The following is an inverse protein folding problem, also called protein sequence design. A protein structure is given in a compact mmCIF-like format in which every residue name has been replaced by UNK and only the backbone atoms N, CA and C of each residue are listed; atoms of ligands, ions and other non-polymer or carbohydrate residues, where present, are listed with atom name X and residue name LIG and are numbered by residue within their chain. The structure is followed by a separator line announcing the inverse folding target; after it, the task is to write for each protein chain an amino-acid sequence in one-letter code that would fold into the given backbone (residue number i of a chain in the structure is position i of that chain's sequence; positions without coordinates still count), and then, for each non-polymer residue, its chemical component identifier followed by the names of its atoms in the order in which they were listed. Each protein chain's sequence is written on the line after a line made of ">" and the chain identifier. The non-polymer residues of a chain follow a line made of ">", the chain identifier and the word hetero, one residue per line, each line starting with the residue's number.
data_IF_698487442371
#
_entry.id   IF_698487442371
#
_cell.length_a   1.000
_cell.length_b   1.000
_cell.length_c   1.000
_cell.angle_alpha   90.00
_cell.angle_beta   90.00
_cell.angle_gamma   90.00
#
_symmetry.space_group_name_H-M   'P 1'
#
loop_
_entity.id
_entity.type
_entity.pdbx_description
1 polymer ?
#
# COMPACT_ATOMS: atom_id res chain seq x y z
N UNK A 1 27.23 -42.97 3.23
CA UNK A 1 26.71 -41.84 3.77
C UNK A 1 26.81 -40.60 2.77
N UNK A 2 27.66 -40.52 2.04
CA UNK A 2 28.16 -38.71 1.42
C UNK A 2 27.10 -38.61 0.08
N UNK A 3 26.54 -39.82 -0.72
CA UNK A 3 25.73 -39.72 -2.00
C UNK A 3 24.39 -39.05 -1.33
N UNK A 4 23.95 -40.10 -0.03
CA UNK A 4 22.67 -39.46 0.36
C UNK A 4 22.46 -38.17 0.86
N UNK A 5 23.93 -37.40 1.20
CA UNK A 5 23.59 -36.14 1.80
C UNK A 5 23.93 -34.95 0.45
N UNK A 6 24.62 -35.59 -0.44
CA UNK A 6 24.34 -34.92 -1.90
C UNK A 6 22.96 -34.99 -2.45
N UNK A 7 22.34 -35.92 -2.50
CA UNK A 7 21.09 -36.62 -3.11
C UNK A 7 20.14 -34.90 -2.18
N UNK A 8 20.31 -34.90 -1.34
CA UNK A 8 19.50 -34.65 -0.18
C UNK A 8 19.46 -32.78 -0.44
N UNK A 9 20.87 -32.39 -0.53
CA UNK A 9 21.46 -31.46 -1.01
C UNK A 9 20.96 -30.20 -2.40
N UNK A 10 20.96 -31.74 -3.41
CA UNK A 10 20.45 -31.16 -4.54
C UNK A 10 19.18 -30.74 -4.73
N UNK A 11 18.01 -31.89 -3.59
CA UNK A 11 16.67 -31.81 -3.88
C UNK A 11 16.19 -30.50 -3.02
N UNK A 12 17.07 -29.96 -1.79
CA UNK A 12 16.53 -28.93 -1.61
C UNK A 12 17.12 -28.02 -2.64
N UNK A 13 18.26 -27.95 -3.11
CA UNK A 13 18.57 -26.76 -4.10
C UNK A 13 17.36 -26.68 -5.30
N UNK A 14 17.02 -27.94 -5.91
CA UNK A 14 15.86 -27.70 -6.83
C UNK A 14 14.56 -26.99 -6.57
N UNK A 15 14.22 -27.38 -4.84
CA UNK A 15 13.00 -26.83 -4.54
C UNK A 15 13.42 -24.82 -4.31
N UNK A 16 14.70 -24.78 -3.23
CA UNK A 16 14.61 -23.39 -2.80
C UNK A 16 15.23 -22.73 -4.08
N UNK A 17 15.39 -23.08 -5.45
CA UNK A 17 16.10 -22.39 -6.66
C UNK A 17 15.09 -21.32 -6.91
N UNK A 18 13.73 -21.69 -7.40
CA UNK A 18 12.89 -21.28 -7.99
C UNK A 18 12.21 -19.80 -6.89
N UNK A 19 11.68 -20.28 -5.88
CA UNK A 19 11.55 -19.09 -4.81
C UNK A 19 12.58 -17.91 -4.67
N UNK A 20 13.74 -18.23 -4.69
CA UNK A 20 14.57 -17.55 -4.47
C UNK A 20 15.20 -16.37 -5.52
N UNK A 21 15.10 -17.25 -6.69
CA UNK A 21 14.97 -16.63 -7.91
C UNK A 21 14.26 -15.16 -8.33
N UNK A 22 12.75 -15.72 -7.79
CA UNK A 22 11.49 -15.22 -8.12
C UNK A 22 11.63 -13.98 -6.63
N UNK A 23 12.19 -14.08 -5.67
CA UNK A 23 12.50 -13.25 -4.48
C UNK A 23 13.33 -12.21 -4.88
N UNK A 24 14.30 -12.31 -5.54
CA UNK A 24 15.44 -11.39 -6.00
C UNK A 24 15.18 -10.25 -7.04
N UNK A 25 13.74 -10.88 -8.25
CA UNK A 25 13.37 -10.23 -9.30
C UNK A 25 12.14 -9.16 -8.84
N UNK A 26 11.49 -9.79 -7.52
CA UNK A 26 10.60 -8.72 -7.09
C UNK A 26 10.89 -8.33 -6.06
N UNK A 27 11.93 -8.02 -6.06
CA UNK A 27 12.51 -6.93 -4.43
C UNK A 27 12.34 -5.46 -4.71
N UNK A 28 12.69 -5.05 -6.00
CA UNK A 28 12.26 -3.58 -6.56
C UNK A 28 11.12 -3.50 -7.06
N UNK A 29 9.86 -4.51 -7.45
CA UNK A 29 8.23 -4.26 -7.61
C UNK A 29 7.90 -3.42 -6.60
N UNK A 30 7.19 -2.59 -7.04
CA UNK A 30 6.25 -1.59 -6.14
C UNK A 30 4.39 -1.39 -6.99
N UNK A 31 3.48 -1.02 -6.09
CA UNK A 31 2.37 -1.16 -6.91
C UNK A 31 2.19 -1.22 -8.39
N UNK A 32 1.40 -1.91 -9.10
CA UNK A 32 1.74 -1.66 -10.70
C UNK A 32 2.60 -2.35 -11.56
N UNK A 33 3.63 -3.17 -10.80
CA UNK A 33 4.59 -3.84 -11.48
C UNK A 33 4.17 -5.05 -11.42
N UNK A 34 4.10 -5.66 -13.05
CA UNK A 34 3.82 -7.58 -13.23
C UNK A 34 3.96 -8.60 -11.78
N UNK A 35 5.10 -7.71 -11.38
CA UNK A 35 5.97 -8.87 -10.39
C UNK A 35 5.36 -8.49 -9.20
N UNK A 36 4.78 -7.67 -8.55
CA UNK A 36 3.82 -7.11 -7.65
C UNK A 36 3.03 -7.97 -6.84
N UNK A 37 2.19 -8.67 -7.50
CA UNK A 37 1.48 -9.93 -7.38
C UNK A 37 2.13 -10.88 -5.97
N UNK A 38 2.93 -10.99 -6.88
CA UNK A 38 3.87 -12.62 -6.40
C UNK A 38 4.90 -11.83 -5.28
N UNK A 39 5.47 -10.34 -5.36
CA UNK A 39 5.87 -10.15 -3.82
C UNK A 39 5.49 -10.46 -2.43
N UNK A 40 3.71 -9.84 -3.09
CA UNK A 40 2.70 -10.30 -1.63
C UNK A 40 2.51 -11.18 -1.32
N UNK A 41 2.03 -11.92 -2.10
CA UNK A 41 2.48 -14.11 -2.02
C UNK A 41 3.25 -14.56 -1.22
N UNK A 42 4.52 -13.84 -1.49
CA UNK A 42 5.89 -14.13 -0.67
C UNK A 42 5.64 -13.27 0.55
N UNK A 43 5.44 -12.31 1.04
CA UNK A 43 5.74 -11.77 2.14
C UNK A 43 4.59 -12.86 2.95
N UNK A 44 3.15 -12.45 2.12
CA UNK A 44 2.34 -13.49 3.17
C UNK A 44 2.92 -14.76 3.65
N UNK A 45 3.54 -15.44 2.02
CA UNK A 45 3.69 -16.67 3.68
C UNK A 45 4.79 -16.40 4.21
N UNK A 46 5.76 -15.81 4.36
CA UNK A 46 7.09 -15.45 5.10
C UNK A 46 6.16 -14.98 6.46
N UNK A 47 5.21 -14.22 6.27
CA UNK A 47 4.57 -13.49 7.99
C UNK A 47 3.57 -14.92 8.76
N UNK A 48 3.36 -15.81 7.70
CA UNK A 48 2.66 -16.92 8.44
C UNK A 48 4.18 -17.40 8.83
N UNK A 49 5.02 -17.71 8.33
CA UNK A 49 5.63 -18.70 9.24
C UNK A 49 6.73 -18.08 10.77
N UNK A 50 6.49 -16.68 10.09
CA UNK A 50 7.15 -15.83 11.15
C UNK A 50 6.38 -16.05 12.18
N UNK A 51 5.20 -15.83 12.28
CA UNK A 51 4.06 -16.07 13.50
C UNK A 51 4.50 -17.09 14.72
N UNK A 52 5.50 -18.10 14.23
CA UNK A 52 5.30 -18.71 15.36
C UNK A 52 6.74 -18.52 16.25
N UNK A 53 7.35 -17.20 15.82
CA UNK A 53 8.37 -17.17 16.76
C UNK A 53 7.95 -15.36 16.92
N UNK A 54 7.85 -14.80 18.55
CA UNK A 54 7.92 -13.31 18.41
C UNK A 54 8.98 -12.35 18.21
N UNK A 55 10.02 -12.69 18.35
CA UNK A 55 11.29 -12.48 17.69
C UNK A 55 11.54 -12.05 16.47
N UNK A 56 10.98 -12.92 15.43
CA UNK A 56 10.90 -12.94 13.97
C UNK A 56 10.36 -12.44 13.63
N UNK A 57 9.04 -12.54 14.33
CA UNK A 57 7.85 -11.72 13.79
C UNK A 57 8.15 -10.33 13.85
N UNK A 58 8.50 -9.49 15.05
CA UNK A 58 9.19 -8.16 15.19
C UNK A 58 9.97 -7.98 14.04
N UNK A 59 11.03 -8.99 14.11
CA UNK A 59 12.33 -8.33 13.09
C UNK A 59 11.89 -8.55 11.23
N UNK A 60 10.48 -8.73 11.48
CA UNK A 60 9.89 -9.45 10.26
C UNK A 60 8.83 -7.87 9.97
N UNK A 61 8.17 -7.71 10.74
CA UNK A 61 7.34 -6.45 10.51
C UNK A 61 7.92 -5.33 10.59
N UNK A 62 9.46 -4.88 11.39
CA UNK A 62 10.31 -4.19 10.88
C UNK A 62 10.74 -3.81 9.41
N UNK A 63 10.91 -5.10 8.83
CA UNK A 63 11.67 -5.52 7.89
C UNK A 63 10.76 -4.97 6.26
N UNK A 64 9.59 -5.36 7.15
CA UNK A 64 8.24 -5.09 5.69
C UNK A 64 8.01 -3.14 6.04
N UNK A 65 7.65 -2.94 6.64
CA UNK A 65 7.73 -1.08 7.26
C UNK A 65 9.36 -0.74 6.39
N UNK A 66 10.54 -1.19 6.60
CA UNK A 66 11.77 -0.72 5.46
C UNK A 66 11.09 -0.92 4.32
N UNK A 67 10.37 -2.08 3.66
CA UNK A 67 10.05 -2.34 2.22
C UNK A 67 8.91 -1.57 1.94
N UNK A 68 8.22 -0.92 2.29
CA UNK A 68 7.00 -0.15 2.57
C UNK A 68 7.68 0.99 2.11
N UNK A 69 8.34 1.90 3.09
CA UNK A 69 8.58 3.05 2.83
C UNK A 69 10.13 2.76 1.71
N UNK A 70 10.45 2.23 0.95
CA UNK A 70 11.35 2.33 -0.39
C UNK A 70 10.26 2.11 -1.39
N UNK A 71 8.79 1.16 -1.19
CA UNK A 71 8.01 1.54 -2.59
C UNK A 71 7.22 2.96 -2.50
N UNK A 72 7.41 3.16 -1.20
CA UNK A 72 6.40 4.57 -1.20
C UNK A 72 7.52 5.98 -1.96
N UNK A 73 8.86 5.67 -1.45
CA UNK A 73 9.88 6.49 -2.19
C UNK A 73 10.02 6.75 -3.52
N UNK A 74 9.70 5.28 -4.09
CA UNK A 74 10.08 5.13 -5.50
C UNK A 74 9.00 6.01 -5.95
N UNK A 75 7.09 5.32 -5.85
CA UNK A 75 6.74 6.23 -6.00
C UNK A 75 6.51 7.56 -6.42
N UNK A 76 7.05 8.21 -5.64
CA UNK A 76 6.52 9.48 -4.85
C UNK A 76 7.72 10.10 -5.54
N UNK A 77 8.73 9.84 -5.78
CA UNK A 77 10.04 10.34 -7.02
C UNK A 77 9.46 9.72 -8.06
N UNK A 78 8.77 9.18 -8.59
CA UNK A 78 7.95 9.39 -10.17
C UNK A 78 6.71 9.99 -10.13
N UNK A 79 6.30 10.80 -8.95
CA UNK A 79 5.15 11.15 -8.97
C UNK A 79 3.83 10.54 -8.83
N UNK A 80 3.90 9.22 -8.99
CA UNK A 80 2.90 8.57 -8.98
C UNK A 80 2.58 8.62 -7.61
N UNK A 81 1.09 8.16 -7.48
CA UNK A 81 0.02 8.00 -5.74
C UNK A 81 0.61 6.70 -5.54
N UNK A 82 0.83 7.64 -3.85
CA UNK A 82 1.65 6.50 -2.63
C UNK A 82 0.61 6.48 -1.31
N UNK A 83 -0.47 7.18 -1.25
CA UNK A 83 -1.38 7.08 -0.31
C UNK A 83 -1.33 5.93 0.37
N UNK A 84 -1.67 4.77 -0.40
CA UNK A 84 -1.92 2.93 0.09
C UNK A 84 -0.93 2.97 0.97
N UNK A 85 0.60 2.92 0.30
CA UNK A 85 1.90 2.78 0.58
C UNK A 85 2.22 3.31 1.87
N UNK A 86 2.02 4.28 1.91
CA UNK A 86 1.90 5.57 2.79
C UNK A 86 1.62 5.02 4.33
N UNK A 87 -0.04 4.68 3.91
CA UNK A 87 -0.88 4.20 5.11
C UNK A 87 -0.45 2.41 5.03
N UNK A 88 -0.10 1.48 4.58
CA UNK A 88 0.37 0.35 4.72
C UNK A 88 2.22 0.36 5.67
N UNK A 89 2.95 1.69 5.11
CA UNK A 89 4.10 1.69 6.41
C UNK A 89 3.77 2.15 7.49
N UNK A 90 2.55 2.98 7.72
CA UNK A 90 1.84 3.22 9.00
C UNK A 90 1.55 2.24 10.12
N UNK A 91 1.23 1.58 9.15
CA UNK A 91 0.10 0.17 9.86
C UNK A 91 1.01 -0.73 9.78
N UNK A 92 2.28 -1.01 9.27
CA UNK A 92 3.32 -2.42 9.39
C UNK A 92 4.32 -1.62 10.61
N UNK A 93 4.65 -0.15 10.72
CA UNK A 93 5.27 0.25 11.84
C UNK A 93 4.63 0.13 13.08
N UNK A 94 3.36 0.57 13.05
CA UNK A 94 2.34 0.31 14.50
C UNK A 94 1.95 -0.83 15.08
N UNK A 95 1.86 -2.05 13.82
CA UNK A 95 1.94 -3.51 14.23
C UNK A 95 3.74 -3.94 14.82
N UNK A 96 4.67 -3.52 14.22
CA UNK A 96 5.99 -4.21 14.76
C UNK A 96 5.85 -3.19 16.19
N UNK A 97 5.41 -2.11 17.10
CA UNK A 97 5.46 -0.92 17.68
C UNK A 97 4.48 -2.37 19.37
N UNK A 98 3.36 -2.14 18.22
CA UNK A 98 2.58 -3.30 19.39
C UNK A 98 3.31 -4.72 19.56
N UNK A 99 4.03 -5.52 19.03
CA UNK A 99 4.83 -6.59 18.86
C UNK A 99 5.58 -6.48 20.15
N UNK A 100 6.41 -5.33 20.05
CA UNK A 100 7.94 -5.32 20.49
C UNK A 100 6.79 -4.74 22.28
N UNK A 101 5.99 -4.40 22.34
CA UNK A 101 5.38 -3.93 23.36
C UNK A 101 5.17 -5.29 24.54
N UNK A 102 4.80 -6.39 23.93
CA UNK A 102 4.65 -7.83 24.08
C UNK A 102 5.59 -8.58 24.51
N UNK A 103 7.18 -8.08 24.62
CA UNK A 103 8.08 -8.70 24.79
C UNK A 103 8.10 -8.58 26.35
N UNK A 104 8.48 -9.69 26.87
CA UNK A 104 9.07 -9.88 28.27
C UNK A 104 10.39 -9.59 28.75
N UNK A 105 11.12 -9.85 27.79
CA UNK A 105 12.89 -9.48 28.45
C UNK A 105 13.00 -8.05 27.79
N UNK A 106 13.52 -7.69 29.14
CA UNK A 106 13.34 -6.00 29.16
C UNK A 106 14.70 -5.22 27.79
N UNK A 107 16.10 -6.07 28.28
CA UNK A 107 17.17 -5.54 27.16
C UNK A 107 16.30 -5.78 26.18
N UNK A 108 16.26 -6.94 25.21
CA UNK A 108 15.80 -7.42 24.04
C UNK A 108 14.46 -6.33 23.27
N UNK A 109 13.44 -5.96 24.45
CA UNK A 109 12.41 -5.14 24.10
C UNK A 109 13.47 -3.20 24.08
N UNK A 110 14.43 -3.21 24.67
CA UNK A 110 15.35 -1.87 24.53
C UNK A 110 15.95 -1.94 23.20
N UNK A 111 16.40 -3.18 23.00
CA UNK A 111 17.41 -3.59 21.63
C UNK A 111 16.46 -3.15 20.14
N UNK A 112 15.01 -3.82 20.31
CA UNK A 112 13.77 -3.82 18.97
C UNK A 112 13.76 -2.07 18.92
N UNK A 113 13.03 -1.17 20.17
CA UNK A 113 12.77 -0.03 19.98
C UNK A 113 13.54 0.98 19.83
N UNK A 114 14.88 0.57 20.16
CA UNK A 114 15.96 1.64 19.71
C UNK A 114 15.94 1.32 18.10
N UNK A 115 15.81 0.29 17.69
CA UNK A 115 15.67 -0.23 16.06
C UNK A 115 15.06 -0.04 15.49
N UNK A 116 13.66 0.01 15.93
CA UNK A 116 12.30 0.93 15.29
C UNK A 116 12.34 2.79 15.13
N UNK A 117 12.85 2.86 16.53
CA UNK A 117 13.07 4.13 16.70
C UNK A 117 13.90 4.89 15.22
N UNK A 118 14.82 4.24 15.52
CA UNK A 118 16.06 4.18 14.06
C UNK A 118 15.15 4.50 12.89
N UNK A 119 14.69 3.09 12.10
CA UNK A 119 13.94 2.98 10.97
C UNK A 119 13.05 4.50 11.06
N UNK A 120 12.30 4.51 12.09
CA UNK A 120 11.10 5.68 11.96
C UNK A 120 11.78 7.00 11.82
N UNK A 121 12.96 7.42 12.14
CA UNK A 121 13.95 8.45 11.92
C UNK A 121 14.35 8.61 10.32
N UNK A 122 14.92 7.79 9.97
CA UNK A 122 15.29 7.59 8.85
C UNK A 122 13.94 7.84 7.33
N UNK A 123 12.86 7.19 8.30
CA UNK A 123 11.24 7.40 7.41
C UNK A 123 11.16 8.84 7.20
N UNK A 124 11.15 9.35 8.49
CA UNK A 124 10.62 10.44 8.73
C UNK A 124 11.75 11.97 7.49
N UNK A 125 12.73 11.64 7.55
CA UNK A 125 14.22 11.98 6.79
C UNK A 125 14.09 11.99 5.70
N UNK A 126 13.66 10.78 5.49
CA UNK A 126 13.50 10.51 3.92
C UNK A 126 12.20 11.00 2.91
N UNK A 127 11.31 11.19 3.67
CA UNK A 127 9.74 11.73 3.29
C UNK A 127 10.33 13.17 3.07
N UNK A 128 10.17 13.63 4.03
CA UNK A 128 10.93 15.28 4.15
C UNK A 128 11.96 15.76 2.86
N UNK A 129 12.45 14.74 2.79
CA UNK A 129 13.54 15.18 1.91
C UNK A 129 12.62 14.98 0.43
N UNK A 130 12.12 13.87 0.18
CA UNK A 130 11.47 13.97 -1.01
C UNK A 130 10.17 14.96 -1.10
N UNK A 131 9.67 15.66 -0.30
CA UNK A 131 8.59 16.61 -0.30
C UNK A 131 9.40 17.60 -0.45
N UNK A 132 10.73 18.26 -0.08
CA UNK A 132 11.11 19.41 -0.38
C UNK A 132 11.57 19.39 -1.90
N UNK A 133 11.85 17.93 -2.63
CA UNK A 133 12.31 18.78 -3.61
C UNK A 133 11.01 18.46 -4.50
N UNK A 134 9.86 18.09 -4.16
CA UNK A 134 8.84 18.20 -4.83
C UNK A 134 8.22 18.99 -5.52
N UNK A 135 8.23 20.30 -3.98
CA UNK A 135 8.29 21.75 -3.89
C UNK A 135 9.39 22.58 -4.58
N UNK A 136 10.24 22.04 -4.65
CA UNK A 136 11.13 22.80 -5.30
C UNK A 136 11.43 21.80 -7.21
N UNK A 137 10.64 21.28 -7.51
CA UNK A 137 10.29 20.72 -9.13
C UNK A 137 9.21 21.24 -9.42
N UNK A 138 8.25 21.69 -8.50
CA UNK A 138 6.94 22.52 -9.04
C UNK A 138 7.20 23.31 -10.35
N UNK A 139 6.55 23.22 -11.69
CA UNK A 139 6.89 24.11 -12.94
C UNK A 139 6.22 25.51 -12.13
N UNK A 140 7.29 26.68 -12.12
CA UNK A 140 7.37 27.90 -12.48
C UNK A 140 6.03 28.09 -13.28
N UNK A 141 4.76 28.38 -13.27
CA UNK A 141 4.02 28.88 -14.21
C UNK A 141 4.32 29.70 -15.48
N UNK A 142 5.15 29.22 -16.71
CA UNK A 142 5.06 30.32 -17.38
C UNK A 142 3.85 30.68 -18.29
N UNK A 143 4.25 31.70 -16.97
CA UNK A 143 2.47 32.87 -17.98
C UNK A 143 2.61 32.59 -19.58
N UNK A 144 2.14 31.53 -20.27
CA UNK A 144 2.28 31.46 -21.62
C UNK A 144 1.42 33.20 -22.30
N UNK A 145 2.45 33.67 -22.72
CA UNK A 145 1.81 34.82 -23.37
C UNK A 145 1.59 34.68 -24.54
N UNK A 146 -0.01 34.67 -24.64
CA UNK A 146 -0.67 34.24 -25.99
C UNK A 146 -0.62 35.58 -26.99
N UNK A 147 0.37 35.30 -27.89
CA UNK A 147 0.43 35.87 -29.38
C UNK A 147 -0.62 35.18 -29.60
N UNK A 148 -1.70 36.26 -30.30
CA UNK A 148 -3.18 36.08 -31.11
C UNK A 148 -2.62 35.13 -32.24
N UNK A 149 -2.81 34.50 -32.60
CA UNK A 149 -2.84 33.71 -33.98
C UNK A 149 -3.97 34.05 -35.00
N UNK A 150 -3.17 34.90 -36.17
CA UNK A 150 -4.20 35.04 -37.17
C UNK A 150 -4.93 33.91 -37.74
N UNK A 151 -6.30 33.94 -37.92
CA UNK A 151 -7.16 33.26 -38.85
C UNK A 151 -6.87 32.85 -40.15
N UNK A 152 -6.75 32.05 -40.81
CA UNK A 152 -6.17 31.69 -42.00
C UNK A 152 -8.09 30.64 -42.24
N UNK A 153 -8.21 31.12 -42.60
CA UNK A 153 -9.71 30.44 -43.59
C UNK A 153 -9.48 29.11 -43.94
N UNK A 154 -10.53 28.09 -44.38
CA UNK A 154 -10.32 26.73 -45.34
C UNK A 154 -10.06 26.99 -46.33
N UNK A 155 -9.38 25.92 -47.43
CA UNK A 155 -9.69 25.63 -48.35
C UNK A 155 -10.03 23.95 -48.80
N UNK A 156 -11.19 23.62 -48.48
CA UNK A 156 -11.61 22.71 -49.50
C UNK A 156 -11.25 22.00 -51.05
N UNK A 157 -10.84 20.62 -51.09
CA UNK A 157 -10.62 20.20 -52.48
C UNK A 157 -11.04 19.01 -52.66
N UNK A 158 -11.94 18.77 -53.57
CA UNK A 158 -12.66 17.51 -53.90
C UNK A 158 -12.18 15.84 -54.15
N UNK A 159 -12.67 15.18 -54.38
CA UNK A 159 -13.18 13.55 -54.83
C UNK A 159 -12.03 13.59 -55.73
N UNK A 160 -11.63 12.05 -55.12
CA UNK A 160 -11.96 11.08 -56.73
C UNK A 160 -12.14 9.58 -56.34
N UNK A 161 -13.11 8.99 -56.15
CA UNK A 161 -13.49 7.60 -57.35
C UNK A 161 -12.22 6.83 -57.15
N UNK A 162 -13.12 5.23 -57.50
CA UNK A 162 -12.53 3.82 -56.94
C UNK A 162 -11.62 3.29 -57.87
N UNK A 163 -11.11 2.31 -57.94
CA UNK A 163 -10.76 1.20 -59.02
C UNK A 163 -10.53 -0.18 -57.99
N UNK A 164 -11.62 -0.94 -59.13
CA UNK A 164 -12.06 -2.10 -58.33
C UNK A 164 -11.12 -2.81 -59.53
N UNK A 165 -10.28 -4.02 -59.02
CA UNK A 165 -9.87 -4.82 -59.79
C UNK A 165 -10.28 -6.77 -59.41
N UNK A 166 -10.83 -7.42 -59.87
CA UNK A 166 -11.42 -8.88 -59.27
C UNK A 166 -10.79 -9.69 -59.63
N UNK A 167 -10.28 -10.51 -58.98
CA UNK A 167 -10.25 -12.54 -59.78
C UNK A 167 -10.80 -13.31 -58.69
N UNK A 168 -11.36 -14.24 -58.93
CA UNK A 168 -12.64 -14.76 -58.07
C UNK A 168 -11.79 -16.11 -57.44
N UNK A 169 -12.03 -16.70 -56.19
CA UNK A 169 -12.64 -18.35 -55.96
C UNK A 169 -12.82 -18.58 -54.76
N UNK A 170 -14.08 -19.06 -54.25
CA UNK A 170 -14.89 -19.17 -53.32
C UNK A 170 -14.47 -20.29 -52.08
N UNK A 171 -14.47 -19.77 -50.92
CA UNK A 171 -14.66 -20.55 -49.58
C UNK A 171 -15.47 -20.05 -48.68
N UNK A 172 -16.48 -20.58 -48.64
CA UNK A 172 -17.77 -19.67 -47.91
C UNK A 172 -17.39 -20.12 -46.00
N UNK A 173 -16.81 -18.69 -45.59
CA UNK A 173 -16.91 -19.34 -44.23
C UNK A 173 -18.00 -17.97 -43.46
N UNK A 174 -18.96 -18.38 -42.43
CA UNK A 174 -19.08 -17.48 -41.71
C UNK A 174 -19.02 -16.49 -41.33
N UNK A 175 -19.46 -15.50 -41.25
CA UNK A 175 -19.01 -13.70 -40.93
C UNK A 175 -19.06 -13.60 -39.59
N UNK A 176 -17.82 -13.31 -39.06
CA UNK A 176 -17.85 -12.47 -37.28
C UNK A 176 -18.72 -11.67 -37.76
N UNK A 177 -19.35 -11.39 -37.15
CA UNK A 177 -20.49 -10.53 -36.57
C UNK A 177 -19.85 -8.52 -36.62
N UNK A 178 -19.25 -8.01 -37.34
CA UNK A 178 -18.92 -6.51 -36.91
C UNK A 178 -19.59 -5.92 -35.43
N UNK A 179 -18.51 -5.78 -34.87
CA UNK A 179 -19.13 -4.92 -33.48
C UNK A 179 -19.38 -3.79 -33.92
N UNK A 180 -20.74 -2.92 -33.48
CA UNK A 180 -20.99 -1.45 -34.11
C UNK A 180 -19.80 -0.75 -33.43
N UNK A 181 -19.63 0.28 -34.32
CA UNK A 181 -18.92 1.92 -33.83
C UNK A 181 -19.54 2.18 -32.35
N UNK A 182 -18.97 1.45 -31.63
CA UNK A 182 -18.66 2.29 -30.16
C UNK A 182 -18.29 3.70 -29.95
N UNK A 183 -19.40 4.86 -29.78
CA UNK A 183 -19.34 6.08 -29.76
C UNK A 183 -18.17 6.12 -28.80
N UNK A 184 -17.17 6.98 -29.12
CA UNK A 184 -15.97 7.24 -27.92
C UNK A 184 -16.08 7.64 -27.13
N UNK A 185 -16.29 7.84 -25.93
CA UNK A 185 -16.42 8.73 -24.53
C UNK A 185 -15.71 10.09 -24.78
N UNK A 186 -16.60 11.03 -24.88
CA UNK A 186 -16.66 12.08 -24.65
C UNK A 186 -15.23 12.48 -23.78
N UNK A 187 -13.86 12.90 -24.05
CA UNK A 187 -13.38 13.24 -23.13
C UNK A 187 -13.89 14.34 -22.43
N UNK A 188 -14.37 14.24 -21.19
CA UNK A 188 -14.65 15.18 -19.83
C UNK A 188 -13.39 15.78 -19.51
N UNK A 189 -13.11 17.20 -19.35
CA UNK A 189 -12.09 18.16 -19.22
C UNK A 189 -11.47 17.17 -17.87
N UNK A 190 -10.06 16.73 -18.30
CA UNK A 190 -9.81 16.09 -16.55
C UNK A 190 -9.19 17.42 -15.91
N UNK A 191 -9.79 17.54 -15.02
CA UNK A 191 -9.45 18.64 -14.00
C UNK A 191 -8.13 17.62 -13.22
N UNK A 192 -7.16 18.21 -14.13
CA UNK A 192 -6.13 17.86 -13.86
C UNK A 192 -5.06 18.11 -12.27
N UNK A 193 -5.71 18.27 -11.47
CA UNK A 193 -5.25 18.20 -9.75
C UNK A 193 -3.68 17.54 -10.28
N UNK A 194 -2.91 17.90 -10.39
CA UNK A 194 -1.30 17.91 -10.22
C UNK A 194 -1.07 17.15 -9.07
N UNK A 195 -0.66 15.69 -9.15
CA UNK A 195 -0.43 14.32 -8.82
C UNK A 195 0.28 15.03 -7.50
N UNK A 196 1.19 16.09 -7.54
CA UNK A 196 2.05 16.84 -6.49
C UNK A 196 1.35 17.15 -5.62
N UNK A 197 0.02 17.42 -5.69
CA UNK A 197 -0.40 18.28 -4.32
C UNK A 197 -1.06 17.54 -3.22
N UNK A 198 -1.89 15.93 -4.00
CA UNK A 198 -1.79 15.16 -3.14
C UNK A 198 -0.88 14.30 -2.66
N UNK A 199 0.17 13.97 -2.98
CA UNK A 199 1.25 13.23 -2.74
C UNK A 199 1.47 13.95 -0.97
N UNK A 200 1.46 15.68 -1.45
CA UNK A 200 2.32 16.45 -0.11
C UNK A 200 1.39 15.91 1.53
N UNK A 201 0.30 15.56 1.06
CA UNK A 201 -0.65 16.03 2.33
C UNK A 201 -0.82 14.39 2.72
N UNK A 202 -0.57 13.44 2.21
CA UNK A 202 -0.32 11.97 2.55
C UNK A 202 0.68 11.90 3.00
N UNK A 203 2.08 12.66 2.38
CA UNK A 203 3.10 12.52 3.36
C UNK A 203 3.43 12.65 4.65
N UNK A 204 2.89 14.31 5.27
CA UNK A 204 2.16 15.05 6.31
C UNK A 204 1.57 13.90 7.12
N UNK A 205 0.77 13.60 6.99
CA UNK A 205 -0.31 12.23 7.47
C UNK A 205 0.66 11.45 7.83
N UNK A 206 1.39 10.47 7.11
CA UNK A 206 2.45 9.59 7.67
C UNK A 206 3.09 9.97 8.28
N UNK A 207 3.82 10.59 8.34
CA UNK A 207 4.79 11.63 9.29
C UNK A 207 4.42 12.03 10.39
N UNK A 208 3.31 12.58 10.63
CA UNK A 208 2.27 12.90 12.21
C UNK A 208 1.99 11.29 12.86
N UNK A 209 2.03 10.62 12.17
CA UNK A 209 1.51 9.05 12.37
C UNK A 209 2.89 8.14 12.90
N UNK A 210 3.59 8.00 12.23
CA UNK A 210 4.87 7.95 12.88
C UNK A 210 5.57 8.46 13.84
N UNK A 211 5.77 9.79 13.81
CA UNK A 211 6.07 10.47 14.81
C UNK A 211 5.06 10.31 16.29
N UNK A 212 3.83 10.02 16.21
CA UNK A 212 2.84 9.29 17.39
C UNK A 212 3.60 8.15 17.90
N UNK A 213 3.71 6.97 16.85
CA UNK A 213 4.50 5.52 17.27
C UNK A 213 5.44 5.98 17.92
N UNK A 214 6.72 6.62 17.09
CA UNK A 214 7.55 6.60 18.13
C UNK A 214 7.53 7.56 19.40
N UNK A 215 6.62 8.19 20.16
CA UNK A 215 6.06 9.01 21.24
C UNK A 215 5.65 8.14 22.26
N UNK A 216 5.15 6.72 21.66
CA UNK A 216 4.65 5.71 21.97
C UNK A 216 5.46 4.82 22.21
N UNK A 217 6.67 4.19 21.57
CA UNK A 217 7.65 3.54 22.17
C UNK A 217 8.19 4.30 23.19
N UNK A 218 8.52 5.36 23.63
CA UNK A 218 9.50 6.14 24.43
C UNK A 218 8.88 6.00 25.64
N UNK A 219 7.42 5.99 25.41
CA UNK A 219 6.19 6.14 27.25
C UNK A 219 5.46 4.76 27.23
N UNK A 220 6.23 3.59 27.47
CA UNK A 220 5.61 1.95 27.42
C UNK A 220 3.97 2.04 28.41
N UNK A 221 3.70 3.90 29.45
CA UNK A 221 2.74 3.39 30.35
C UNK A 221 1.22 4.01 29.77
N UNK A 222 1.39 4.22 28.60
CA UNK A 222 0.13 4.60 28.26
C UNK A 222 -0.63 3.43 27.53
N UNK A 223 -1.87 3.15 28.43
CA UNK A 223 -2.85 2.04 27.43
C UNK A 223 -3.15 2.42 26.04
N UNK A 224 -3.87 0.94 25.29
CA UNK A 224 -3.58 1.25 23.99
C UNK A 224 -4.60 2.01 23.67
N UNK A 225 -4.56 2.97 22.71
CA UNK A 225 -5.58 3.94 22.26
C UNK A 225 -6.41 2.84 21.54
N UNK A 226 -7.62 2.42 21.96
CA UNK A 226 -8.52 2.14 21.26
C UNK A 226 -8.83 2.71 19.54
N UNK A 227 -7.95 2.09 18.64
CA UNK A 227 -8.82 2.40 16.94
C UNK A 227 -10.19 2.29 17.05
N UNK A 228 -10.31 4.19 17.28
CA UNK A 228 -12.04 4.24 16.50
C UNK A 228 -12.12 3.38 15.33
N UNK A 229 -12.61 2.27 15.38
CA UNK A 229 -13.33 1.50 14.55
C UNK A 229 -14.49 2.56 13.89
N UNK A 230 -14.35 3.42 12.89
CA UNK A 230 -15.34 4.34 12.27
C UNK A 230 -16.04 3.17 11.74
N UNK A 231 -16.93 2.83 12.71
CA UNK A 231 -18.73 2.34 12.65
C UNK A 231 -19.47 3.38 12.54
N UNK A 232 -19.32 3.11 10.79
CA UNK A 232 -20.54 3.78 9.82
C UNK A 232 -21.50 3.52 10.23
N UNK A 233 -22.59 4.66 10.68
CA UNK A 233 -23.71 5.24 10.76
C UNK A 233 -24.91 4.11 9.68
N UNK A 234 -25.62 3.42 10.32
CA UNK A 234 -26.79 3.14 9.70
C UNK A 234 -28.15 3.16 10.74
N UNK A 235 -28.49 3.99 11.13
CA UNK A 235 -29.57 4.63 11.59
C UNK A 235 -30.69 3.58 11.55
N UNK A 236 -31.25 2.60 12.56
CA UNK A 236 -33.10 2.18 11.93
C UNK A 236 -33.25 1.67 13.64
N UNK A 237 -33.81 2.42 14.63
CA UNK A 237 -35.46 2.99 14.64
C UNK A 237 -36.24 2.20 14.21
N UNK A 238 -36.93 1.13 15.16
CA UNK A 238 -37.92 1.53 16.67
C UNK A 238 -38.39 0.37 17.13
N UNK A 239 -38.57 0.96 18.40
CA UNK A 239 -40.13 -0.18 18.96
C UNK A 239 -39.97 -1.17 19.43
N UNK A 240 -40.42 -1.88 20.68
CA UNK A 240 -40.91 -1.41 21.76
C UNK A 240 -41.10 -2.75 22.33
N UNK A 241 -41.65 -2.54 24.17
CA UNK A 241 -41.89 -3.80 24.80
C UNK A 241 -41.06 -5.17 25.22
N UNK A 242 -40.57 -5.25 26.22
CA UNK A 242 -41.34 -6.09 27.20
C UNK A 242 -40.76 -5.66 28.84
N UNK A 243 -41.85 -5.82 29.79
CA UNK A 243 -41.68 -5.56 30.94
C UNK A 243 -41.17 -7.06 31.69
N UNK A 244 -40.36 -6.75 32.44
CA UNK A 244 -40.15 -8.72 33.46
C UNK A 244 -39.32 -7.97 33.91
N UNK A 245 -39.93 -7.73 35.15
CA UNK A 245 -39.42 -7.95 36.72
C UNK A 245 -38.63 -8.41 37.29
N UNK A 246 -37.51 -7.82 38.21
CA UNK A 246 -37.00 -8.01 39.66
C UNK A 246 -36.52 -9.62 39.52
N UNK A 247 -35.01 -9.15 40.32
CA UNK A 247 -34.87 -9.94 41.71
C UNK A 247 -33.69 -9.22 42.11
N UNK A 248 -33.91 -8.74 43.04
CA UNK A 248 -33.40 -8.28 44.26
C UNK A 248 -32.67 -9.07 45.26
N UNK A 249 -31.77 -9.54 45.26
CA UNK A 249 -30.51 -9.98 46.09
C UNK A 249 -29.19 -9.62 46.82
N UNK A 250 -29.30 -8.82 47.43
CA UNK A 250 -27.85 -8.74 48.32
C UNK A 250 -27.91 -9.67 48.76
N UNK A 251 -26.23 -9.82 49.04
CA UNK A 251 -25.68 -10.41 50.17
C UNK A 251 -24.46 -10.32 50.78
N UNK A 252 -23.80 -9.53 51.70
CA UNK A 252 -22.88 -9.78 52.51
C UNK A 252 -21.61 -10.03 52.16
N UNK A 253 -20.71 -9.14 52.45
CA UNK A 253 -19.72 -9.50 53.80
C UNK A 253 -18.92 -10.76 54.21
N UNK A 254 -17.92 -10.65 54.22
CA UNK A 254 -16.84 -11.43 54.84
C UNK A 254 -15.68 -11.26 54.85
N UNK A 255 -15.17 -10.21 55.89
CA UNK A 255 -13.99 -10.55 56.62
C UNK A 255 -13.34 -11.77 56.96
N UNK A 256 -12.44 -12.29 56.60
CA UNK A 256 -11.55 -12.95 57.48
C UNK A 256 -10.06 -12.96 57.37
N UNK A 257 -9.76 -12.49 58.78
CA UNK A 257 -7.77 -11.63 58.73
C UNK A 257 -7.57 -13.36 59.29
N UNK A 258 -5.95 -13.60 58.64
CA UNK A 258 -5.34 -13.87 59.65
C UNK A 258 -4.22 -14.48 58.77
#
# INVERSE_FOLDING_TARGET
>A
MPRIFGILVLALSILLFPPSVLALISNNAVPGDSTYPVKIKLEEGIVFLTSFNPRTKIWFSVTRSDRRFQEASILLNRGEAAENILTELVVQTDVAAKEISQISDQNKKQEFINSLQQSIQKYDDGLSSIQQRQIAQAPVSTSIITSPVPTSAPTSVPQQTPVVSAKPQPTIVPAPTSPAPVSQPVSQPITITPPEAKNGEEIKKAREKLEEIKKKLSHPQNPPLTIIEDKGEKGSNTTDEDEGDRVNRGNKNEKINR
#
